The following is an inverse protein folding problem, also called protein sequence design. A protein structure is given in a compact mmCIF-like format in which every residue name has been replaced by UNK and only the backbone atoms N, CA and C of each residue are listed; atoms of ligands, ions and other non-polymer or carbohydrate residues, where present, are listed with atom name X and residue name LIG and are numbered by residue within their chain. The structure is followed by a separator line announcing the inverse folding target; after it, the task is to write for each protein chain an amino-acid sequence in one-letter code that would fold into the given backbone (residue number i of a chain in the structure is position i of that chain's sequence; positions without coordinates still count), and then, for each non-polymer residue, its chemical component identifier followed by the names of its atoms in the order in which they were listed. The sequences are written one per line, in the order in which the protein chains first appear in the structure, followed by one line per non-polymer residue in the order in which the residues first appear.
data_IF_831695045189
#
_entry.id   IF_831695045189
#
_cell.length_a   1.000
_cell.length_b   1.000
_cell.length_c   1.000
_cell.angle_alpha   90.00
_cell.angle_beta   90.00
_cell.angle_gamma   90.00
#
_symmetry.space_group_name_H-M   'P 1'
#
loop_
_entity.id
_entity.type
_entity.pdbx_description
1 polymer ?
#
# COMPACT_ATOMS: atom_id res chain seq x y z
N UNK A 1 -0.66 27.23 -8.13
CA UNK A 1 0.79 27.47 -9.49
C UNK A 1 1.56 26.61 -9.36
N UNK A 2 2.76 25.90 -8.38
CA UNK A 2 3.55 25.62 -8.33
C UNK A 2 3.55 24.10 -9.28
N UNK A 3 2.66 23.80 -9.07
CA UNK A 3 1.98 22.28 -9.59
C UNK A 3 2.05 22.41 -11.57
N UNK A 4 1.19 23.87 -11.63
CA UNK A 4 1.60 23.87 -12.80
C UNK A 4 2.49 24.26 -13.86
N UNK A 5 3.50 24.68 -13.01
CA UNK A 5 5.09 24.90 -13.69
C UNK A 5 5.53 24.33 -13.69
N UNK A 6 5.44 22.63 -12.56
CA UNK A 6 6.30 21.13 -12.82
C UNK A 6 5.95 20.22 -13.71
N UNK A 7 4.25 20.40 -14.02
CA UNK A 7 3.66 19.95 -15.14
C UNK A 7 4.20 20.39 -16.86
N UNK A 8 4.50 21.69 -17.06
CA UNK A 8 5.37 22.18 -17.92
C UNK A 8 6.56 22.00 -17.97
N UNK A 9 7.15 21.59 -17.24
CA UNK A 9 8.98 21.72 -16.96
C UNK A 9 8.69 19.68 -17.61
N UNK A 10 7.53 19.10 -16.89
CA UNK A 10 7.52 17.70 -17.56
C UNK A 10 7.17 17.67 -18.92
N UNK A 11 6.64 18.15 -19.50
CA UNK A 11 6.15 18.10 -20.81
C UNK A 11 7.21 18.78 -21.71
N UNK A 12 7.59 19.84 -21.37
CA UNK A 12 8.73 20.33 -22.18
C UNK A 12 9.91 18.87 -22.34
N UNK A 13 10.11 18.77 -21.38
CA UNK A 13 11.14 17.49 -21.19
C UNK A 13 10.57 16.22 -21.99
N UNK A 14 9.68 16.13 -22.02
CA UNK A 14 8.97 14.72 -22.75
C UNK A 14 9.17 14.96 -24.52
N UNK A 15 9.01 16.51 -24.70
CA UNK A 15 9.05 17.31 -26.02
C UNK A 15 10.96 17.51 -26.54
N UNK A 16 11.70 16.70 -25.96
CA UNK A 16 13.10 16.37 -25.33
C UNK A 16 13.71 18.12 -25.59
N UNK A 17 12.68 18.72 -25.30
CA UNK A 17 13.77 20.07 -24.60
C UNK A 17 14.95 20.30 -23.80
N UNK A 18 16.03 21.00 -23.81
CA UNK A 18 17.16 20.85 -23.28
C UNK A 18 16.57 21.81 -22.16
N UNK A 19 17.11 21.78 -20.75
CA UNK A 19 16.63 22.56 -19.76
C UNK A 19 16.98 23.82 -20.05
N UNK A 20 18.19 24.49 -21.24
CA UNK A 20 18.38 26.03 -20.85
C UNK A 20 17.31 26.50 -22.08
N UNK A 21 16.48 25.82 -23.25
CA UNK A 21 15.55 25.95 -24.37
C UNK A 21 14.42 26.48 -22.86
N UNK A 22 13.83 24.97 -21.98
CA UNK A 22 13.04 25.47 -20.92
C UNK A 22 13.22 26.84 -20.13
N UNK A 23 14.16 27.19 -19.47
CA UNK A 23 14.08 28.38 -18.81
C UNK A 23 14.05 29.70 -19.60
N UNK A 24 15.00 29.73 -20.52
CA UNK A 24 14.71 30.36 -21.75
C UNK A 24 13.25 30.85 -21.99
N UNK A 25 12.22 29.83 -22.82
CA UNK A 25 10.94 29.34 -23.20
C UNK A 25 10.16 29.76 -22.18
N UNK A 26 10.09 29.36 -20.42
CA UNK A 26 9.07 29.63 -19.55
C UNK A 26 9.39 31.12 -18.62
N UNK A 27 10.92 31.13 -18.56
CA UNK A 27 11.31 32.29 -17.70
C UNK A 27 11.57 31.63 -16.59
N UNK A 28 11.86 30.33 -16.61
CA UNK A 28 11.89 29.86 -14.79
C UNK A 28 13.18 30.05 -14.17
N UNK A 29 13.15 29.83 -13.03
CA UNK A 29 14.36 30.21 -12.55
C UNK A 29 15.20 28.88 -12.61
N UNK A 30 16.60 29.00 -12.65
CA UNK A 30 17.43 27.70 -13.24
C UNK A 30 17.26 26.92 -11.94
N UNK A 31 17.17 26.97 -10.45
CA UNK A 31 16.75 26.08 -9.55
C UNK A 31 15.31 25.60 -9.76
N UNK A 32 14.54 25.63 -10.31
CA UNK A 32 13.39 25.40 -10.61
C UNK A 32 13.28 24.05 -11.94
N UNK A 33 14.30 24.48 -12.76
CA UNK A 33 14.31 23.44 -13.57
C UNK A 33 14.72 22.37 -13.47
N UNK A 34 16.23 22.77 -12.66
CA UNK A 34 17.39 21.70 -12.38
C UNK A 34 16.58 20.50 -11.26
N UNK A 35 15.64 20.81 -10.65
CA UNK A 35 15.23 20.12 -9.26
C UNK A 35 14.58 18.92 -9.49
N UNK A 36 13.62 18.47 -10.45
CA UNK A 36 12.86 17.90 -11.01
C UNK A 36 13.64 16.50 -12.05
N UNK A 37 15.19 16.30 -11.63
CA UNK A 37 15.70 15.72 -12.13
C UNK A 37 16.04 14.39 -10.62
N UNK A 38 14.66 14.28 -9.93
CA UNK A 38 14.76 13.19 -9.47
C UNK A 38 14.58 12.00 -10.00
N UNK A 39 15.66 10.56 -10.02
CA UNK A 39 15.77 9.31 -10.34
C UNK A 39 13.99 8.68 -9.15
N UNK A 40 13.84 7.71 -10.12
CA UNK A 40 12.60 7.41 -9.92
C UNK A 40 13.56 6.41 -8.72
N UNK A 41 13.08 6.16 -7.21
CA UNK A 41 13.54 5.44 -6.23
C UNK A 41 13.24 4.22 -6.60
N UNK A 42 14.50 3.67 -6.65
CA UNK A 42 13.81 1.74 -6.86
C UNK A 42 13.48 1.32 -5.51
N UNK A 43 12.54 0.17 -6.23
CA UNK A 43 12.05 -0.74 -4.93
C UNK A 43 12.90 -1.26 -4.17
N UNK A 44 12.72 -1.39 -2.99
CA UNK A 44 13.58 -1.86 -2.23
C UNK A 44 13.45 -3.69 -2.12
N UNK A 45 14.80 -4.20 -2.04
CA UNK A 45 15.02 -5.67 -2.61
C UNK A 45 14.13 -6.29 -1.71
N UNK A 46 14.58 -5.84 -0.50
CA UNK A 46 14.62 -6.49 0.92
C UNK A 46 12.60 -6.62 1.08
N UNK A 47 11.77 -5.76 0.23
CA UNK A 47 10.19 -5.55 0.66
C UNK A 47 10.10 -7.09 0.67
N UNK A 48 9.42 -7.33 2.03
CA UNK A 48 8.96 -8.28 2.42
C UNK A 48 7.29 -8.76 2.06
N UNK A 49 6.76 -7.53 1.67
CA UNK A 49 5.74 -7.39 0.78
C UNK A 49 5.31 -8.29 -0.75
N UNK A 50 5.56 -8.91 -0.92
CA UNK A 50 6.13 -9.82 -2.20
C UNK A 50 3.93 -10.38 -2.72
N UNK A 51 3.74 -10.25 -3.81
CA UNK A 51 2.06 -10.46 -4.44
C UNK A 51 1.83 -11.70 -4.15
N UNK A 52 3.51 -12.86 -3.87
CA UNK A 52 3.18 -14.18 -3.23
C UNK A 52 2.75 -14.29 -1.85
N UNK A 53 3.41 -13.22 -1.05
CA UNK A 53 3.24 -12.91 0.48
C UNK A 53 1.96 -12.39 0.66
N UNK A 54 1.17 -11.60 -0.52
CA UNK A 54 -0.11 -11.07 -0.16
C UNK A 54 -0.76 -12.23 -0.35
N UNK A 55 -1.25 -12.99 -1.54
CA UNK A 55 -1.55 -14.02 -1.90
C UNK A 55 -2.04 -15.12 -0.78
N UNK A 56 -1.06 -15.16 -0.42
CA UNK A 56 -0.69 -16.38 1.12
C UNK A 56 -1.62 -15.91 2.47
N UNK A 57 -1.42 -14.91 2.53
CA UNK A 57 -1.97 -14.05 3.61
C UNK A 57 -3.11 -13.60 3.54
N UNK A 58 -3.90 -13.68 2.44
CA UNK A 58 -5.45 -13.52 1.97
C UNK A 58 -5.77 -14.69 2.23
N UNK A 59 -5.30 -16.32 1.95
CA UNK A 59 -5.78 -17.52 1.81
C UNK A 59 -5.60 -17.85 3.73
N UNK A 60 -4.75 -17.50 4.00
CA UNK A 60 -5.04 -17.53 5.72
C UNK A 60 -6.49 -17.14 6.35
N UNK A 61 -6.62 -15.87 6.19
CA UNK A 61 -7.73 -14.94 6.60
C UNK A 61 -9.14 -15.66 5.96
N UNK A 62 -9.37 -16.06 4.58
CA UNK A 62 -10.06 -16.62 4.36
C UNK A 62 -10.50 -18.00 4.91
N UNK A 63 -9.56 -18.96 4.90
CA UNK A 63 -9.58 -20.07 5.69
C UNK A 63 -10.17 -19.82 7.20
N UNK A 64 -9.22 -19.21 8.29
CA UNK A 64 -9.83 -19.13 9.56
C UNK A 64 -9.90 -17.21 9.81
N UNK A 65 -11.17 -16.98 9.50
CA UNK A 65 -11.61 -15.19 9.71
C UNK A 65 -11.13 -15.10 10.98
N UNK A 66 -11.31 -16.06 12.16
CA UNK A 66 -10.45 -15.20 13.71
C UNK A 66 -9.46 -15.64 14.38
N UNK A 67 -8.40 -16.34 13.43
CA UNK A 67 -7.17 -16.41 13.49
C UNK A 67 -5.84 -15.12 13.79
N UNK A 68 -6.01 -14.57 14.95
CA UNK A 68 -5.43 -13.60 15.01
C UNK A 68 -4.25 -12.70 14.90
N UNK A 69 -3.81 -11.66 14.65
CA UNK A 69 -3.07 -10.58 13.98
C UNK A 69 -1.27 -11.03 14.43
N UNK A 70 -1.20 -11.20 15.46
CA UNK A 70 -0.31 -11.65 16.23
C UNK A 70 -0.19 -13.41 15.99
N UNK A 71 -0.80 -14.12 15.68
CA UNK A 71 -0.26 -15.54 15.25
C UNK A 71 0.04 -15.48 14.03
N UNK A 72 -1.14 -15.06 12.72
CA UNK A 72 -0.29 -14.50 11.41
C UNK A 72 0.72 -14.20 11.31
N UNK A 73 1.25 -13.20 12.29
CA UNK A 73 2.64 -12.61 12.45
C UNK A 73 3.54 -13.43 12.49
N UNK A 74 3.34 -14.48 13.94
CA UNK A 74 4.14 -15.73 14.22
C UNK A 74 4.21 -16.78 12.88
N UNK A 75 2.98 -17.11 12.41
CA UNK A 75 3.78 -17.89 11.04
C UNK A 75 3.91 -17.47 10.10
N UNK A 76 4.26 -16.42 9.70
CA UNK A 76 4.88 -15.84 8.89
C UNK A 76 6.13 -15.34 9.21
N UNK A 77 6.85 -15.12 10.29
CA UNK A 77 8.15 -15.05 10.67
C UNK A 77 7.81 -13.28 10.37
N UNK A 78 6.94 -12.52 10.74
CA UNK A 78 7.01 -10.99 10.74
C UNK A 78 6.79 -10.32 11.58
N UNK A 79 6.74 -9.42 11.97
CA UNK A 79 6.40 -7.87 12.81
C UNK A 79 4.56 -8.16 12.66
N UNK A 80 3.57 -7.76 13.80
CA UNK A 80 2.70 -7.76 14.05
C UNK A 80 2.37 -6.41 12.83
N UNK A 81 2.96 -5.41 12.89
CA UNK A 81 2.40 -4.00 12.01
C UNK A 81 2.74 -4.42 10.42
N UNK A 82 3.62 -5.30 9.96
CA UNK A 82 3.82 -5.32 9.12
C UNK A 82 1.98 -6.25 8.01
N UNK A 83 1.84 -7.09 8.64
CA UNK A 83 0.58 -8.19 8.76
C UNK A 83 -0.75 -6.83 8.39
N UNK A 84 -0.97 -6.08 9.47
CA UNK A 84 -1.62 -4.61 9.71
C UNK A 84 -2.11 -3.91 8.56
N UNK A 85 -0.46 -3.60 7.86
CA UNK A 85 -0.06 -2.43 6.66
C UNK A 85 -0.64 -3.33 5.53
N UNK A 86 -0.16 -4.48 5.30
CA UNK A 86 -0.40 -5.54 4.46
C UNK A 86 -2.12 -5.86 4.45
N UNK A 87 -3.24 -5.90 5.15
CA UNK A 87 -4.41 -6.12 5.40
C UNK A 87 -5.21 -4.93 5.00
N UNK A 88 -4.68 -3.26 5.47
CA UNK A 88 -5.24 -2.72 5.44
C UNK A 88 -5.43 -1.80 4.04
N UNK A 89 -3.64 -1.62 3.62
CA UNK A 89 -3.37 -1.39 2.21
C UNK A 89 -3.77 -1.90 0.92
N UNK A 90 -3.56 -3.44 1.16
CA UNK A 90 -3.09 -4.04 -0.31
C UNK A 90 -4.30 -5.08 -0.71
N UNK A 91 -5.04 -5.26 0.89
CA UNK A 91 -5.95 -6.39 0.91
C UNK A 91 -7.45 -5.35 1.02
N UNK A 92 -7.53 -4.27 1.42
CA UNK A 92 -8.57 -3.54 1.59
C UNK A 92 -9.44 -4.06 2.49
N UNK A 93 -9.06 -5.32 3.48
CA UNK A 93 -10.05 -5.17 4.66
C UNK A 93 -10.60 -3.74 5.28
N UNK A 94 -11.91 -3.79 5.16
CA UNK A 94 -12.44 -2.37 6.12
C UNK A 94 -12.54 -2.54 7.59
N UNK A 95 -11.32 -3.04 8.36
CA UNK A 95 -11.16 -3.43 9.93
C UNK A 95 -11.52 -4.92 9.95
N UNK A 96 -10.70 -6.00 10.80
CA UNK A 96 -11.06 -7.25 11.17
C UNK A 96 -12.48 -7.49 12.22
N UNK A 97 -12.89 -6.05 13.13
CA UNK A 97 -13.93 -5.97 13.74
C UNK A 97 -14.69 -5.71 13.00
N UNK A 98 -14.93 -5.62 12.22
CA UNK A 98 -15.89 -4.91 11.10
C UNK A 98 -16.43 -6.55 10.13
N UNK A 99 -15.00 -6.90 9.69
CA UNK A 99 -15.73 -8.64 9.11
C UNK A 99 -16.24 -9.26 10.14
N UNK A 100 -15.73 -9.34 11.14
CA UNK A 100 -16.16 -9.95 12.82
C UNK A 100 -17.70 -10.48 12.67
N UNK A 101 -18.14 -8.66 12.66
CA UNK A 101 -19.20 -8.30 12.62
C UNK A 101 -20.43 -8.41 11.45
N UNK A 102 -19.79 -8.59 10.47
CA UNK A 102 -21.01 -8.95 9.58
C UNK A 102 -21.01 -10.23 8.84
N UNK A 103 -20.33 -11.08 9.63
CA UNK A 103 -20.06 -12.65 9.32
C UNK A 103 -20.73 -12.85 10.60
N UNK A 104 -21.89 -12.78 11.00
CA UNK A 104 -22.72 -13.76 12.00
C UNK A 104 -23.57 -14.54 10.49
N UNK A 105 -23.37 -15.49 9.89
CA UNK A 105 -23.56 -16.64 9.46
C UNK A 105 -23.68 -17.52 10.44
N UNK A 106 -24.95 -18.49 10.47
CA UNK A 106 -25.59 -19.42 11.77
C UNK A 106 -24.18 -20.65 11.76
N UNK A 107 -23.38 -20.96 11.37
CA UNK A 107 -22.35 -21.26 11.99
C UNK A 107 -21.91 -20.54 12.98
N UNK A 108 -20.98 -19.17 12.43
CA UNK A 108 -20.34 -18.89 13.20
C UNK A 108 -21.05 -18.21 14.50
N UNK A 109 -22.15 -18.07 14.56
CA UNK A 109 -23.34 -17.74 15.73
C UNK A 109 -23.08 -19.38 16.93
N UNK A 110 -22.77 -20.55 15.74
CA UNK A 110 -23.19 -21.85 16.48
C UNK A 110 -22.01 -21.91 17.50
N UNK A 111 -20.59 -21.61 16.63
CA UNK A 111 -19.05 -22.01 17.24
C UNK A 111 -19.27 -21.25 18.06
N UNK A 112 -19.53 -19.57 18.19
CA UNK A 112 -19.65 -19.00 19.78
C UNK A 112 -19.98 -18.96 20.76
N UNK A 113 -21.38 -19.68 20.58
CA UNK A 113 -22.41 -20.25 21.57
C UNK A 113 -21.69 -21.77 21.93
N UNK A 114 -21.30 -22.49 21.09
CA UNK A 114 -20.40 -24.00 21.22
C UNK A 114 -18.86 -23.26 22.42
N UNK A 115 -18.23 -22.10 22.06
CA UNK A 115 -17.14 -21.72 23.01
C UNK A 115 -17.13 -20.71 24.17
N UNK A 116 -18.59 -20.67 24.74
CA UNK A 116 -19.26 -19.62 25.81
C UNK A 116 -18.75 -18.47 26.02
N UNK A 117 -18.09 -17.84 23.94
CA UNK A 117 -17.90 -16.70 24.01
C UNK A 117 -18.96 -15.27 23.85
N UNK A 118 -20.63 -15.75 24.18
CA UNK A 118 -21.47 -15.18 24.06
C UNK A 118 -22.32 -15.33 25.55
#
# INVERSE_FOLDING_TARGET
MEQVRRDAICEARRAERTPQEIIEFFHYPKSTVYKDRRADHSSRADKIWTPRFLAGLKRSIDAHPDTPISKLAKDRNVHRSTIEKAIKIDLRYRSRARATKHLLTEQNMADRISKGKI
#
